data_IF_083804930607
#
_entry.id   IF_083804930607
#
_cell.length_a   1.000
_cell.length_b   1.000
_cell.length_c   1.000
_cell.angle_alpha   90.00
_cell.angle_beta   90.00
_cell.angle_gamma   90.00
#
_symmetry.space_group_name_H-M   'P 1'
#
loop_
_entity.id
_entity.type
_entity.pdbx_description
1 polymer ?
#
# COMPACT_ATOMS: atom_id res chain seq x y z
N UNK A 1 37.05 -25.57 5.90
CA UNK A 1 36.96 -25.00 4.44
C UNK A 1 35.83 -23.94 4.78
N UNK A 2 36.28 -23.01 4.29
CA UNK A 2 36.01 -21.47 5.36
C UNK A 2 34.94 -21.06 4.14
N UNK A 3 33.38 -21.24 4.37
CA UNK A 3 32.19 -20.97 3.14
C UNK A 3 32.32 -19.44 3.27
N UNK A 4 32.72 -19.13 2.11
CA UNK A 4 32.39 -17.71 1.43
C UNK A 4 30.99 -17.41 2.04
N UNK A 5 31.40 -16.45 3.14
CA UNK A 5 29.91 -15.35 2.95
C UNK A 5 29.55 -14.98 1.38
N UNK A 6 28.69 -14.87 0.69
CA UNK A 6 28.85 -13.66 -0.58
C UNK A 6 28.46 -12.48 -0.08
N UNK A 7 28.94 -11.44 -0.46
CA UNK A 7 28.95 -10.29 -0.08
C UNK A 7 27.76 -9.91 -0.89
N UNK A 8 26.51 -9.52 -0.36
CA UNK A 8 25.85 -8.81 -1.03
C UNK A 8 25.73 -7.69 -2.40
N UNK A 9 25.42 -7.85 -3.46
CA UNK A 9 25.92 -7.12 -3.63
C UNK A 9 25.18 -5.37 -3.59
N UNK A 10 26.12 -4.99 -3.48
CA UNK A 10 26.12 -3.23 -2.86
C UNK A 10 25.66 -3.59 -1.56
N UNK A 11 26.59 -2.96 -0.74
CA UNK A 11 27.05 -2.30 0.80
C UNK A 11 26.27 -1.88 1.28
N UNK A 12 24.87 -1.95 1.33
CA UNK A 12 23.93 -1.42 1.98
C UNK A 12 23.52 -2.17 3.02
N UNK A 13 23.23 -2.47 4.26
CA UNK A 13 23.24 -3.04 5.30
C UNK A 13 21.48 -2.97 5.26
N UNK A 14 21.14 -4.31 5.68
CA UNK A 14 19.60 -4.74 5.51
C UNK A 14 18.76 -4.36 6.63
N UNK A 15 17.78 -3.44 5.80
CA UNK A 15 17.03 -2.86 6.91
C UNK A 15 16.34 -3.76 8.33
N UNK A 16 16.15 -2.86 9.01
CA UNK A 16 15.79 -3.99 10.64
C UNK A 16 14.55 -3.83 10.63
N UNK A 17 13.47 -5.15 10.68
CA UNK A 17 12.34 -5.32 10.26
C UNK A 17 11.61 -4.35 11.58
N UNK A 18 12.34 -3.63 12.14
CA UNK A 18 11.41 -3.08 13.54
C UNK A 18 11.02 -1.64 12.22
N UNK A 19 12.14 -0.99 11.62
CA UNK A 19 11.98 0.21 10.88
C UNK A 19 10.93 -0.15 9.75
N UNK A 20 11.20 -1.15 9.09
CA UNK A 20 10.08 -1.80 7.99
C UNK A 20 8.91 -1.33 8.50
N UNK A 21 8.38 -2.15 9.67
CA UNK A 21 7.13 -1.93 10.38
C UNK A 21 6.47 -0.56 10.74
N UNK A 22 7.51 -0.01 11.31
CA UNK A 22 7.01 1.15 12.09
C UNK A 22 6.32 1.80 10.46
N UNK A 23 7.73 1.85 9.29
CA UNK A 23 7.06 2.92 7.97
C UNK A 23 5.49 2.13 8.04
N UNK A 24 5.30 0.68 8.06
CA UNK A 24 4.42 0.63 7.38
C UNK A 24 3.34 1.14 8.48
N UNK A 25 3.76 0.88 9.63
CA UNK A 25 1.98 1.55 10.26
C UNK A 25 1.93 2.91 10.27
N UNK A 26 2.84 3.69 10.50
CA UNK A 26 2.99 4.88 10.21
C UNK A 26 2.35 5.72 8.67
N UNK A 27 2.83 4.65 7.70
CA UNK A 27 2.41 5.05 6.52
C UNK A 27 0.46 4.51 6.40
N UNK A 28 0.45 3.36 7.14
CA UNK A 28 -1.33 3.28 7.60
C UNK A 28 -1.85 3.77 8.47
N UNK A 29 -1.35 4.77 9.32
CA UNK A 29 -1.75 5.40 10.02
C UNK A 29 -2.51 6.82 9.46
N UNK A 30 -1.39 7.29 8.67
CA UNK A 30 -1.72 8.52 8.00
C UNK A 30 -2.66 8.47 6.86
N UNK A 31 -2.42 6.98 5.94
CA UNK A 31 -3.92 7.01 4.92
C UNK A 31 -5.15 6.30 5.51
N UNK A 32 -5.31 6.27 6.71
CA UNK A 32 -6.58 5.99 7.49
C UNK A 32 -7.42 7.44 7.33
N UNK A 33 -7.06 8.13 7.46
CA UNK A 33 -7.94 9.62 7.82
C UNK A 33 -8.14 9.96 6.22
N UNK A 34 -6.76 10.18 5.35
CA UNK A 34 -6.81 9.86 3.96
C UNK A 34 -8.16 9.72 3.08
N UNK A 35 -8.06 8.13 3.25
CA UNK A 35 -8.75 7.11 2.88
C UNK A 35 -10.05 7.32 2.89
N UNK A 36 -10.51 7.71 4.51
CA UNK A 36 -12.33 8.04 4.71
C UNK A 36 -12.68 9.44 4.96
N UNK A 37 -11.87 10.43 4.61
CA UNK A 37 -12.46 11.59 4.15
C UNK A 37 -12.72 11.73 2.38
N UNK A 38 -12.14 10.64 1.29
CA UNK A 38 -12.02 10.57 0.10
C UNK A 38 -13.60 9.76 -0.02
N UNK A 39 -13.67 8.90 0.90
CA UNK A 39 -14.93 8.00 0.64
C UNK A 39 -16.32 8.59 1.22
N UNK A 40 -16.06 9.66 2.66
CA UNK A 40 -17.13 10.83 2.87
C UNK A 40 -17.48 11.25 1.88
N UNK A 41 -16.38 12.52 0.96
CA UNK A 41 -16.93 13.04 0.03
C UNK A 41 -17.51 12.48 -1.20
N UNK A 42 -16.98 11.24 -1.72
CA UNK A 42 -17.20 10.56 -2.77
C UNK A 42 -18.55 9.90 -2.13
N UNK A 43 -19.27 9.31 -0.82
CA UNK A 43 -20.75 8.92 -0.79
C UNK A 43 -21.67 10.38 -0.12
N UNK A 44 -20.98 11.36 -0.32
CA UNK A 44 -21.76 12.61 -0.05
C UNK A 44 -22.16 13.42 -1.17
N UNK A 45 -21.78 13.26 -2.30
CA UNK A 45 -21.86 13.63 -3.85
C UNK A 45 -22.69 12.51 -4.37
N UNK A 46 -22.27 10.97 -3.98
CA UNK A 46 -23.45 10.27 -4.74
C UNK A 46 -24.85 10.55 -4.41
N UNK A 47 -24.91 10.86 -3.08
CA UNK A 47 -26.39 11.03 -2.27
C UNK A 47 -26.85 12.35 -3.03
N UNK A 48 -26.09 13.73 -2.90
CA UNK A 48 -26.51 14.91 -3.80
C UNK A 48 -26.64 14.75 -5.28
N UNK A 49 -26.18 13.76 -5.92
CA UNK A 49 -26.84 13.20 -7.39
C UNK A 49 -27.92 12.50 -7.09
N UNK A 50 -28.20 12.01 -6.31
CA UNK A 50 -29.54 11.36 -5.82
C UNK A 50 -30.65 12.50 -5.69
N UNK A 51 -30.20 13.46 -4.71
CA UNK A 51 -31.35 14.20 -4.29
C UNK A 51 -31.06 15.50 -4.70
N UNK A 52 -31.79 15.59 -6.06
CA UNK A 52 -31.62 16.85 -6.16
C UNK A 52 -32.60 18.13 -5.98
N UNK A 53 -32.73 18.48 -5.06
CA UNK A 53 -32.62 19.52 -4.01
C UNK A 53 -32.10 19.87 -3.08
N UNK A 54 -31.02 21.36 -2.94
CA UNK A 54 -30.75 21.81 -2.13
C UNK A 54 -29.28 21.54 -1.69
N UNK A 55 -28.43 22.04 -2.58
CA UNK A 55 -27.04 21.69 -2.33
C UNK A 55 -26.30 22.44 -1.26
N UNK A 56 -25.00 21.64 -1.08
CA UNK A 56 -23.77 22.26 -0.37
C UNK A 56 -22.72 21.65 -1.14
N UNK A 57 -22.38 21.48 -3.06
CA UNK A 57 -21.68 21.38 -3.28
C UNK A 57 -20.16 21.15 -3.19
N UNK A 58 -19.46 22.52 -1.93
CA UNK A 58 -18.50 22.48 -1.78
C UNK A 58 -17.61 21.80 -0.57
N UNK A 59 -18.48 21.18 0.28
CA UNK A 59 -18.34 19.96 1.01
C UNK A 59 -17.34 18.80 1.05
N UNK A 60 -18.19 18.02 -0.30
CA UNK A 60 -18.14 16.94 -1.00
C UNK A 60 -16.20 17.08 -1.22
N UNK A 61 -16.83 17.57 -2.30
CA UNK A 61 -15.11 17.94 -3.01
C UNK A 61 -13.86 18.57 -2.17
N UNK A 62 -14.40 19.39 -1.38
CA UNK A 62 -13.21 19.52 0.00
C UNK A 62 -12.42 18.72 0.28
N UNK A 63 -13.38 17.27 0.49
CA UNK A 63 -13.10 15.84 1.77
C UNK A 63 -12.61 15.28 0.59
N UNK A 64 -12.57 15.20 -0.31
CA UNK A 64 -11.90 13.85 -1.69
C UNK A 64 -10.92 15.16 -1.49
N UNK A 65 -10.64 16.12 -1.78
CA UNK A 65 -9.18 17.01 -2.04
C UNK A 65 -8.52 16.92 -1.08
N UNK A 66 -9.18 17.07 0.33
CA UNK A 66 -8.17 17.17 1.52
C UNK A 66 -7.40 15.65 1.58
N UNK A 67 -8.33 14.34 1.03
CA UNK A 67 -7.62 12.85 1.63
C UNK A 67 -6.86 12.76 0.39
N UNK A 68 -6.95 12.99 -0.29
CA UNK A 68 -5.83 13.15 -1.99
C UNK A 68 -4.68 13.89 -1.83
N UNK A 69 -5.01 15.05 -0.92
CA UNK A 69 -3.93 15.87 -0.72
C UNK A 69 -2.66 15.13 0.68
N UNK A 70 -3.44 14.02 1.40
CA UNK A 70 -2.80 13.51 2.27
C UNK A 70 -1.89 12.42 1.66
N UNK A 71 -2.05 11.73 0.67
CA UNK A 71 -1.48 10.59 -0.07
C UNK A 71 -0.22 10.89 -0.53
N UNK A 72 0.43 12.18 -1.06
CA UNK A 72 1.34 12.08 -1.20
C UNK A 72 2.34 12.13 0.06
N UNK A 73 1.88 12.70 1.40
CA UNK A 73 2.90 12.54 2.59
C UNK A 73 2.46 11.13 3.22
N UNK A 74 1.91 9.91 2.78
CA UNK A 74 1.94 8.46 3.07
C UNK A 74 3.25 8.08 2.24
N UNK A 75 3.66 8.01 1.05
CA UNK A 75 4.67 7.93 0.36
C UNK A 75 6.00 8.69 1.24
N UNK A 76 5.99 10.08 1.40
CA UNK A 76 6.89 10.26 2.07
C UNK A 76 6.62 9.80 3.23
N UNK A 77 6.62 9.31 4.14
CA UNK A 77 6.67 8.10 5.28
C UNK A 77 7.03 7.23 5.28
N UNK A 78 6.77 6.31 4.04
CA UNK A 78 7.10 5.39 4.08
C UNK A 78 8.42 5.04 2.92
N UNK A 79 9.10 6.19 2.14
CA UNK A 79 9.96 6.12 1.43
C UNK A 79 11.34 6.95 2.52
N UNK A 80 11.05 7.78 3.68
CA UNK A 80 12.04 8.25 4.61
C UNK A 80 12.16 7.44 6.13
N UNK A 81 11.40 7.01 5.75
CA UNK A 81 10.90 6.25 7.37
C UNK A 81 11.91 4.71 7.14
N UNK A 82 11.60 4.29 5.74
CA UNK A 82 12.20 2.92 5.49
C UNK A 82 13.60 3.40 4.83
N UNK A 83 14.17 4.51 4.64
CA UNK A 83 15.76 5.21 3.95
C UNK A 83 15.65 4.57 2.83
N UNK A 84 15.19 4.85 1.93
CA UNK A 84 14.92 4.62 0.74
C UNK A 84 15.80 5.15 0.06
N UNK A 85 16.94 4.61 -0.97
CA UNK A 85 18.54 5.47 -1.46
C UNK A 85 18.27 6.63 -1.88
N UNK A 86 16.77 6.87 -2.52
CA UNK A 86 16.40 8.05 -3.56
C UNK A 86 15.11 8.19 -3.23
N UNK A 87 14.63 8.04 -1.58
CA UNK A 87 13.52 9.09 -1.00
C UNK A 87 12.79 9.70 -2.15
N UNK A 88 12.97 11.13 -2.27
CA UNK A 88 12.42 12.15 -3.02
C UNK A 88 11.44 11.41 -4.59
N UNK A 89 12.94 10.88 -5.44
CA UNK A 89 12.31 10.04 -6.76
C UNK A 89 11.54 8.66 -6.69
N UNK A 90 11.75 7.98 -5.02
CA UNK A 90 10.58 6.66 -5.08
C UNK A 90 8.79 7.55 -4.68
N UNK A 91 9.27 8.64 -3.92
CA UNK A 91 7.69 9.12 -3.74
C UNK A 91 6.89 10.07 -5.36
N UNK A 92 7.88 10.37 -6.02
CA UNK A 92 7.23 10.80 -7.44
C UNK A 92 6.78 9.58 -8.28
N UNK A 93 7.63 8.54 -8.17
CA UNK A 93 7.46 7.23 -8.90
C UNK A 93 5.87 6.58 -8.22
N UNK A 94 5.62 6.78 -7.01
CA UNK A 94 4.62 6.02 -6.37
C UNK A 94 3.35 6.50 -6.40
N UNK A 95 3.37 7.67 -6.43
CA UNK A 95 2.26 8.80 -6.61
C UNK A 95 1.94 8.80 -8.10
N UNK A 96 2.62 8.50 -9.02
CA UNK A 96 2.27 8.39 -10.52
C UNK A 96 2.10 6.79 -10.72
N UNK A 97 2.59 5.71 -10.44
CA UNK A 97 2.09 4.19 -10.14
C UNK A 97 1.06 4.19 -8.86
N UNK A 98 0.88 4.82 -7.97
CA UNK A 98 -0.69 5.13 -7.63
C UNK A 98 -1.84 5.60 -8.30
N UNK A 99 -1.80 6.22 -9.65
CA UNK A 99 -2.52 6.85 -10.10
C UNK A 99 -2.43 5.83 -11.37
N UNK A 100 -1.85 5.33 -11.94
CA UNK A 100 -1.61 4.54 -12.61
C UNK A 100 -2.47 3.46 -13.04
N UNK A 101 -2.44 2.98 -11.64
CA UNK A 101 -2.65 1.63 -10.93
C UNK A 101 -4.13 1.72 -10.73
N UNK A 102 -4.51 2.90 -9.36
CA UNK A 102 -5.58 3.35 -8.70
C UNK A 102 -6.49 3.40 -9.74
N UNK A 103 -6.48 4.35 -10.81
CA UNK A 103 -7.67 4.66 -11.90
C UNK A 103 -8.35 3.40 -12.78
N UNK A 104 -7.67 2.64 -13.23
CA UNK A 104 -7.90 1.92 -14.14
C UNK A 104 -8.60 0.65 -13.22
N UNK A 105 -7.93 0.27 -12.07
CA UNK A 105 -8.26 -0.76 -10.80
C UNK A 105 -10.03 -0.12 -10.56
N UNK A 106 -10.04 1.21 -10.43
CA UNK A 106 -11.62 1.54 -9.70
C UNK A 106 -12.47 1.29 -11.26
N UNK A 107 -11.99 1.54 -12.39
CA UNK A 107 -12.79 1.26 -13.17
C UNK A 107 -13.21 0.05 -13.53
N UNK A 108 -12.55 -0.83 -13.64
CA UNK A 108 -12.30 -2.09 -13.57
C UNK A 108 -13.72 -2.53 -12.58
N UNK A 109 -13.37 -2.52 -11.28
CA UNK A 109 -14.23 -2.66 -10.14
C UNK A 109 -15.44 -1.89 -9.92
N UNK A 110 -15.48 -0.69 -10.76
CA UNK A 110 -16.93 0.02 -11.01
C UNK A 110 -16.94 0.69 -9.55
N UNK A 111 -16.13 0.18 -8.56
CA UNK A 111 -15.75 1.33 -6.82
C UNK A 111 -14.05 2.04 -6.50
N UNK A 112 -14.81 2.42 -5.81
CA UNK A 112 -13.26 4.08 -5.54
C UNK A 112 -12.46 3.01 -4.62
N UNK A 113 -12.85 1.89 -4.26
CA UNK A 113 -12.55 1.60 -2.89
C UNK A 113 -11.07 0.18 -3.22
N UNK A 114 -11.73 -0.25 -4.41
CA UNK A 114 -10.88 -0.92 -4.51
C UNK A 114 -9.40 -0.63 -5.55
N UNK A 115 -9.79 0.57 -6.25
CA UNK A 115 -8.70 1.13 -6.96
C UNK A 115 -7.71 2.09 -6.02
N UNK A 116 -8.43 2.51 -5.02
CA UNK A 116 -7.16 3.17 -3.56
C UNK A 116 -6.35 1.72 -3.03
N UNK A 117 -7.22 0.96 -3.01
CA UNK A 117 -6.38 -0.12 -2.50
C UNK A 117 -4.72 -0.39 -3.05
N UNK A 118 -6.02 -0.63 -5.03
CA UNK A 118 -4.58 -1.55 -5.51
C UNK A 118 -3.83 -0.16 -6.33
N UNK A 119 -3.97 0.94 -5.50
CA UNK A 119 -2.96 2.09 -5.85
C UNK A 119 -2.49 2.27 -5.11
N UNK A 120 -2.81 2.46 -3.92
CA UNK A 120 -1.96 2.43 -2.57
C UNK A 120 -0.88 1.70 -2.46
N UNK A 121 -1.28 0.67 -2.98
CA UNK A 121 -0.74 -0.92 -2.78
C UNK A 121 0.67 -1.03 -3.63
N UNK A 122 0.09 -0.41 -5.05
CA UNK A 122 1.20 -0.52 -5.75
C UNK A 122 2.29 0.70 -5.52
N UNK A 123 1.74 1.97 -5.57
CA UNK A 123 2.54 3.15 -4.68
C UNK A 123 3.68 2.68 -3.65
N UNK A 124 2.80 1.74 -2.66
CA UNK A 124 4.01 1.54 -1.99
C UNK A 124 5.10 0.50 -2.30
N UNK A 125 4.63 -0.06 -2.61
CA UNK A 125 5.70 -1.35 -3.55
C UNK A 125 7.04 -0.57 -4.07
N UNK A 126 6.56 0.34 -4.53
CA UNK A 126 8.09 1.56 -5.65
C UNK A 126 8.60 2.45 -4.02
N UNK A 127 7.41 2.72 -2.81
CA UNK A 127 8.38 3.79 -1.75
C UNK A 127 8.94 2.90 -0.83
N UNK A 128 8.19 2.14 -0.65
CA UNK A 128 9.07 0.99 0.59
C UNK A 128 10.53 0.63 -0.03
N UNK A 129 11.53 1.08 0.75
CA UNK A 129 12.87 0.27 0.19
C UNK A 129 12.47 -1.04 -0.27
N UNK A 130 13.31 -0.97 -1.69
CA UNK A 130 13.89 -2.53 -1.80
C UNK A 130 15.58 -3.20 -0.97
N UNK A 131 14.78 -4.12 -0.59
CA UNK A 131 15.73 -5.00 -0.06
C UNK A 131 16.60 -5.50 -1.12
N UNK A 132 18.06 -5.87 -1.21
CA UNK A 132 18.60 -6.26 -2.01
C UNK A 132 18.21 -7.61 -2.70
N UNK A 133 17.95 -8.67 -1.74
CA UNK A 133 17.47 -9.90 -1.79
C UNK A 133 16.22 -10.03 -2.26
N UNK A 134 15.00 -9.06 -1.85
CA UNK A 134 13.36 -9.20 -2.40
C UNK A 134 13.22 -8.74 -3.71
N UNK A 135 12.78 -9.89 -4.42
CA UNK A 135 12.18 -9.16 -5.73
C UNK A 135 11.42 -7.99 -5.52
N UNK A 136 10.83 -7.64 -6.35
CA UNK A 136 9.55 -7.20 -6.76
C UNK A 136 8.29 -8.03 -6.60
N UNK A 137 8.10 -8.83 -7.08
CA UNK A 137 7.11 -10.22 -7.74
C UNK A 137 6.33 -10.21 -6.43
N UNK A 138 6.54 -10.67 -5.25
CA UNK A 138 6.34 -11.44 -3.81
C UNK A 138 5.16 -9.88 -3.35
N UNK A 139 5.68 -8.86 -3.25
CA UNK A 139 5.22 -7.45 -2.85
C UNK A 139 4.06 -6.85 -4.04
N UNK A 140 4.11 -7.56 -5.64
CA UNK A 140 3.06 -7.33 -6.37
C UNK A 140 1.90 -8.61 -5.83
N UNK A 141 2.34 -9.24 -5.97
CA UNK A 141 1.22 -10.63 -5.49
C UNK A 141 0.31 -10.86 -4.01
N UNK A 142 1.13 -9.47 -3.01
CA UNK A 142 0.59 -9.27 -2.13
C UNK A 142 -0.44 -7.48 -2.16
N UNK A 143 -0.15 -6.86 -2.80
CA UNK A 143 -1.16 -5.88 -3.45
C UNK A 143 -2.08 -6.52 -4.22
N UNK A 144 -2.20 -7.54 -5.24
CA UNK A 144 -3.19 -8.33 -6.01
C UNK A 144 -3.57 -8.97 -5.12
N UNK A 145 -3.66 -9.52 -4.25
CA UNK A 145 -4.13 -10.29 -3.47
C UNK A 145 -5.04 -9.69 -2.00
N UNK A 146 -4.44 -8.05 -1.68
CA UNK A 146 -5.41 -7.29 -1.16
C UNK A 146 -6.16 -6.76 -1.53
N UNK A 147 -5.89 -6.12 -3.16
CA UNK A 147 -6.89 -5.57 -4.07
C UNK A 147 -8.74 -6.56 -4.34
N UNK A 148 -7.62 -7.72 -4.24
CA UNK A 148 -8.67 -8.64 -4.77
C UNK A 148 -9.89 -9.10 -3.81
N UNK A 149 -8.99 -9.39 -2.79
CA UNK A 149 -9.97 -9.86 -1.17
C UNK A 149 -10.76 -8.28 -0.92
N UNK A 150 -10.52 -6.79 -0.74
CA UNK A 150 -10.92 -6.12 -1.03
C UNK A 150 -12.37 -6.30 -1.76
N UNK A 151 -12.07 -6.16 -3.00
CA UNK A 151 -12.99 -6.03 -4.12
C UNK A 151 -14.32 -6.94 -3.63
N UNK A 152 -13.86 -8.49 -3.41
CA UNK A 152 -14.57 -9.22 -2.91
C UNK A 152 -15.45 -8.73 -1.68
N UNK A 153 -15.02 -8.25 -1.08
CA UNK A 153 -15.74 -7.94 0.31
C UNK A 153 -16.40 -6.90 0.35
N UNK A 154 -15.91 -5.61 -0.77
CA UNK A 154 -17.15 -5.16 -1.14
C UNK A 154 -18.02 -5.97 -1.73
N UNK A 155 -18.26 -6.36 -2.58
CA UNK A 155 -19.33 -6.89 -2.89
C UNK A 155 -20.20 -7.75 -2.05
N UNK A 156 -19.60 -8.93 -1.22
CA UNK A 156 -20.34 -9.61 -0.77
C UNK A 156 -20.58 -9.26 0.82
N UNK A 157 -19.64 -8.31 1.10
CA UNK A 157 -19.51 -7.97 2.54
C UNK A 157 -20.34 -6.66 2.91
N UNK A 158 -20.69 -5.76 1.81
CA UNK A 158 -20.59 -4.23 1.57
C UNK A 158 -19.64 -3.19 2.77
N UNK A 159 -20.79 -3.04 3.75
CA UNK A 159 -20.17 -1.69 4.57
C UNK A 159 -19.10 -2.13 5.47
N UNK A 160 -19.03 -3.96 5.77
CA UNK A 160 -17.64 -4.21 6.33
C UNK A 160 -16.55 -4.66 5.65
N UNK A 161 -16.38 -4.60 3.88
CA UNK A 161 -15.41 -4.20 3.40
C UNK A 161 -14.49 -3.00 3.71
N UNK A 162 -15.63 -2.05 3.70
CA UNK A 162 -14.81 -0.50 3.48
C UNK A 162 -13.68 -0.42 4.89
N UNK A 163 -14.26 -1.17 5.91
CA UNK A 163 -13.30 -0.92 6.89
C UNK A 163 -12.28 -1.57 7.37
N UNK A 164 -11.75 -2.98 6.51
CA UNK A 164 -10.28 -3.05 6.44
C UNK A 164 -9.91 -2.62 5.46
N UNK A 165 -10.30 -2.17 4.54
CA UNK A 165 -9.42 -1.47 2.87
C UNK A 165 -8.25 -0.89 3.27
N UNK A 166 -8.73 0.08 4.41
CA UNK A 166 -7.26 1.65 4.65
C UNK A 166 -5.98 0.36 4.99
N UNK A 167 -6.33 -0.57 5.62
CA UNK A 167 -5.12 -1.45 6.50
C UNK A 167 -4.27 -2.51 5.65
N UNK A 168 -4.94 -2.72 4.66
CA UNK A 168 -4.49 -3.96 3.62
C UNK A 168 -3.47 -3.29 2.73
N UNK A 169 -3.53 -2.59 2.10
CA UNK A 169 -2.45 -2.02 1.00
C UNK A 169 -0.97 -1.97 1.39
N UNK A 170 -0.67 -1.73 2.67
CA UNK A 170 0.75 -1.32 2.82
C UNK A 170 1.19 -2.76 4.17
N UNK A 171 0.15 -3.02 4.95
CA UNK A 171 0.47 -4.78 5.34
C UNK A 171 0.39 -5.43 4.95
N UNK A 172 -0.17 -5.66 3.58
CA UNK A 172 0.20 -7.04 2.68
C UNK A 172 1.87 -6.67 2.38
N UNK A 173 2.35 -5.59 1.94
CA UNK A 173 3.89 -5.41 1.50
C UNK A 173 4.70 -6.08 2.50
N UNK A 174 4.10 -6.35 4.20
CA UNK A 174 5.23 -6.57 4.77
C UNK A 174 5.00 -8.15 5.04
N UNK A 175 3.54 -8.41 4.98
CA UNK A 175 3.81 -9.88 5.14
C UNK A 175 3.93 -10.55 4.03
N UNK A 176 3.94 -9.80 2.69
CA UNK A 176 4.95 -10.45 1.28
C UNK A 176 6.43 -10.86 1.38
N UNK A 177 7.23 -9.51 2.05
CA UNK A 177 8.19 -9.87 2.39
C UNK A 177 8.64 -10.65 4.07
N UNK A 178 7.85 -10.66 4.71
CA UNK A 178 7.93 -11.79 5.75
C UNK A 178 7.88 -13.27 4.77
N UNK A 179 7.18 -13.47 3.98
CA UNK A 179 6.83 -14.78 3.48
C UNK A 179 8.10 -15.02 3.02
N UNK A 180 8.29 -14.31 2.45
CA UNK A 180 9.86 -14.62 1.29
C UNK A 180 11.24 -14.67 2.19
N UNK A 181 11.28 -14.30 3.52
CA UNK A 181 12.29 -14.31 4.63
C UNK A 181 12.12 -15.89 4.86
N UNK A 182 10.88 -16.05 5.57
CA UNK A 182 10.39 -17.57 6.36
C UNK A 182 10.92 -18.79 5.05
N UNK A 183 10.58 -18.68 3.78
CA UNK A 183 10.67 -19.60 2.71
C UNK A 183 12.16 -20.28 2.98
N UNK A 184 13.48 -19.10 3.00
CA UNK A 184 14.07 -19.26 2.63
C UNK A 184 14.83 -19.64 4.28
N UNK A 185 14.84 -19.59 5.35
CA UNK A 185 15.15 -20.28 6.49
C UNK A 185 14.56 -21.62 6.77
N UNK A 186 13.36 -22.01 6.06
CA UNK A 186 13.16 -23.48 5.97
C UNK A 186 14.03 -24.29 5.45
N UNK A 187 14.49 -23.91 4.34
CA UNK A 187 15.53 -25.21 3.90
C UNK A 187 16.87 -25.11 4.81
N UNK A 188 17.68 -24.25 5.03
CA UNK A 188 18.86 -23.69 6.15
C UNK A 188 18.45 -25.12 7.38
N UNK A 189 17.26 -24.52 8.03
CA UNK A 189 16.69 -25.19 9.05
C UNK A 189 17.14 -27.14 8.98
N UNK A 190 16.37 -27.32 7.72
CA UNK A 190 16.29 -28.44 8.01
C UNK A 190 17.43 -29.73 7.39
N UNK A 191 18.71 -28.71 6.69
CA UNK A 191 19.85 -28.80 6.36
C UNK A 191 21.14 -28.93 7.97
N UNK A 192 20.19 -28.46 9.11
CA UNK A 192 21.44 -28.60 9.96
C UNK A 192 20.56 -29.16 11.47
N UNK A 193 19.73 -29.98 10.94
CA UNK A 193 19.23 -31.14 11.71
C UNK A 193 19.55 -32.70 11.25
N UNK A 194 20.84 -32.53 10.15
CA UNK A 194 21.47 -33.89 9.74
C UNK A 194 22.66 -34.14 10.08
#
# INVERSE_FOLDING_TARGET
MSARRRSAPGGVAPLSPKRKWLAITAGTLLFLPAYWSILAGMVDGALDDAEAVSGDVGDSAALVAFGLALIPFVFIVLAFLSEHPRAPGAVVKAMGLAVLVGIPASAFAADAVTGLVAGMGAGGLVALRPEPDHGWRPRAVGVIAAAAYTFFLVRGAGVLGLMSAPVLPLTALGLADHYVEWKRTTPVRAASST
#
